data_IF_338392917405
#
_entry.id   IF_338392917405
#
_cell.length_a   1.000
_cell.length_b   1.000
_cell.length_c   1.000
_cell.angle_alpha   90.00
_cell.angle_beta   90.00
_cell.angle_gamma   90.00
#
_symmetry.space_group_name_H-M   'P 1'
#
loop_
_entity.id
_entity.type
_entity.pdbx_description
1 polymer ?
#
# COMPACT_ATOMS: atom_id res chain seq x y z
N UNK A 1 -20.78 8.46 -8.63
CA UNK A 1 -20.25 6.87 -9.21
C UNK A 1 -18.85 6.80 -8.35
N UNK A 2 -18.91 5.94 -7.40
CA UNK A 2 -17.88 5.19 -6.69
C UNK A 2 -17.03 4.57 -7.45
N UNK A 3 -15.75 5.72 -7.87
CA UNK A 3 -14.69 4.44 -8.56
C UNK A 3 -14.60 4.23 -9.94
N UNK A 4 -14.44 5.35 -10.71
CA UNK A 4 -13.86 5.21 -11.93
C UNK A 4 -12.38 5.04 -11.91
N UNK A 5 -11.25 5.25 -11.32
CA UNK A 5 -10.07 5.61 -11.01
C UNK A 5 -9.38 4.28 -10.97
N UNK A 6 -8.48 4.11 -11.83
CA UNK A 6 -7.96 2.32 -12.03
C UNK A 6 -6.93 2.38 -10.26
N UNK A 7 -6.31 1.57 -10.69
CA UNK A 7 -4.66 0.89 -9.92
C UNK A 7 -3.95 1.27 -11.15
N UNK A 8 -2.50 1.85 -10.92
CA UNK A 8 -1.87 1.96 -12.08
C UNK A 8 -0.49 1.83 -11.35
N UNK A 9 0.46 0.39 -10.91
CA UNK A 9 0.07 -0.50 -11.74
C UNK A 9 -1.01 -1.45 -10.97
N UNK A 10 -2.08 -2.54 -11.53
CA UNK A 10 -2.94 -3.07 -10.16
C UNK A 10 -2.38 -3.70 -9.18
N UNK A 11 -3.03 -4.16 -7.76
CA UNK A 11 -2.64 -4.71 -6.59
C UNK A 11 -2.91 -6.33 -6.62
N UNK A 12 -1.55 -6.85 -6.98
CA UNK A 12 -2.27 -8.77 -6.82
C UNK A 12 -2.56 -8.90 -5.53
N UNK A 13 -3.45 -9.54 -5.13
CA UNK A 13 -4.34 -10.32 -3.94
C UNK A 13 -3.31 -11.91 -3.79
N UNK A 14 -3.29 -12.03 -2.79
CA UNK A 14 -2.96 -13.67 -2.59
C UNK A 14 -3.94 -14.63 -2.97
N UNK A 15 -5.52 -14.56 -2.94
CA UNK A 15 -6.25 -15.50 -3.13
C UNK A 15 -6.60 -14.75 -4.89
N UNK A 16 -6.60 -14.34 -5.76
CA UNK A 16 -7.67 -13.57 -6.39
C UNK A 16 -6.94 -13.39 -7.55
N UNK A 17 -7.84 -12.71 -8.02
CA UNK A 17 -7.59 -11.53 -9.46
C UNK A 17 -7.04 -10.73 -8.81
N UNK A 18 -6.08 -9.51 -9.75
CA UNK A 18 -5.10 -8.14 -9.17
C UNK A 18 -6.52 -7.06 -9.26
N UNK A 19 -6.63 -6.51 -7.99
CA UNK A 19 -7.66 -5.34 -8.05
C UNK A 19 -6.95 -4.12 -8.82
N UNK A 20 -8.06 -3.75 -9.32
CA UNK A 20 -7.72 -2.63 -10.93
C UNK A 20 -8.58 -2.12 -10.88
N UNK A 21 -9.55 -1.68 -9.75
CA UNK A 21 -10.15 0.10 -9.31
C UNK A 21 -10.14 0.24 -7.91
N UNK A 22 -10.50 1.47 -7.52
CA UNK A 22 -10.77 1.51 -6.29
C UNK A 22 -11.95 1.13 -5.95
N UNK A 23 -13.22 0.13 -6.46
CA UNK A 23 -14.58 -0.07 -5.93
C UNK A 23 -14.21 -1.66 -6.05
N UNK A 24 -13.36 -2.25 -7.06
CA UNK A 24 -12.55 -3.48 -6.42
C UNK A 24 -11.93 -3.62 -5.06
N UNK A 25 -11.68 -2.64 -4.67
CA UNK A 25 -10.51 -2.50 -3.68
C UNK A 25 -11.85 -2.69 -2.53
N UNK A 26 -12.65 -1.57 -2.53
CA UNK A 26 -13.96 -1.12 -1.81
C UNK A 26 -14.00 -2.29 -1.27
N UNK A 27 -14.76 -3.38 -2.51
CA UNK A 27 -15.51 -4.69 -2.21
C UNK A 27 -14.81 -5.68 -1.93
N UNK A 28 -13.13 -5.49 -2.16
CA UNK A 28 -12.43 -6.56 -1.37
C UNK A 28 -12.53 -6.54 -0.17
N UNK A 29 -12.32 -5.08 0.44
CA UNK A 29 -12.27 -5.02 1.95
C UNK A 29 -13.18 -5.33 2.69
N UNK A 30 -14.65 -5.31 2.18
CA UNK A 30 -16.23 -5.31 2.82
C UNK A 30 -16.10 -6.99 2.86
N UNK A 31 -15.80 -7.57 2.04
CA UNK A 31 -15.64 -9.10 2.14
C UNK A 31 -14.62 -9.86 2.83
N UNK A 32 -13.70 -8.78 3.85
CA UNK A 32 -12.76 -9.90 4.33
C UNK A 32 -13.15 -9.95 5.76
N UNK A 33 -12.41 -10.74 6.61
CA UNK A 33 -13.66 -11.23 7.88
C UNK A 33 -13.20 -9.59 9.01
N UNK A 34 -14.09 -10.13 9.88
CA UNK A 34 -13.66 -8.73 10.71
C UNK A 34 -12.75 -8.91 11.85
N UNK A 35 -12.23 -10.04 11.78
CA UNK A 35 -10.61 -9.98 12.54
C UNK A 35 -9.72 -9.33 11.34
N UNK A 36 -9.86 -9.41 10.43
CA UNK A 36 -8.91 -8.53 9.70
C UNK A 36 -9.00 -7.11 9.29
N UNK A 37 -10.23 -6.92 9.46
CA UNK A 37 -10.94 -5.82 8.87
C UNK A 37 -10.50 -4.89 9.75
N UNK A 38 -10.55 -4.93 11.32
CA UNK A 38 -10.07 -4.30 12.69
C UNK A 38 -8.89 -4.09 13.11
N UNK A 39 -8.03 -4.50 12.04
CA UNK A 39 -6.33 -4.41 11.97
C UNK A 39 -5.60 -2.93 11.72
N UNK A 40 -4.83 -2.83 12.33
CA UNK A 40 -4.95 -1.40 11.90
C UNK A 40 -4.08 -0.88 10.74
N UNK A 41 -3.19 -1.54 9.65
CA UNK A 41 -3.22 -1.77 8.35
C UNK A 41 -4.47 -1.87 7.14
N UNK A 42 -5.76 -2.41 7.97
CA UNK A 42 -6.58 -2.48 7.15
C UNK A 42 -7.37 -0.99 7.19
N UNK A 43 -7.25 -0.30 8.40
CA UNK A 43 -8.21 0.88 8.72
C UNK A 43 -7.23 2.30 8.28
N UNK A 44 -5.91 1.98 8.21
CA UNK A 44 -5.04 3.24 6.94
C UNK A 44 -5.25 3.23 5.61
N UNK A 45 -5.61 1.22 5.18
CA UNK A 45 -5.88 1.44 3.83
C UNK A 45 -6.97 2.08 3.47
N UNK A 46 -8.33 1.57 4.37
CA UNK A 46 -9.16 2.24 4.19
C UNK A 46 -9.28 3.78 4.35
N UNK A 47 -9.21 4.39 5.34
CA UNK A 47 -8.49 5.93 5.21
C UNK A 47 -7.93 6.33 3.99
N UNK A 48 -6.74 5.82 3.73
CA UNK A 48 -6.29 5.96 2.12
C UNK A 48 -7.32 5.88 0.83
N UNK A 49 -8.04 4.71 0.97
CA UNK A 49 -9.37 4.89 0.01
C UNK A 49 -10.47 6.01 0.33
N UNK A 50 -10.87 6.14 1.24
CA UNK A 50 -11.42 7.15 1.51
C UNK A 50 -11.26 9.17 1.13
N UNK A 51 -9.68 9.35 1.25
CA UNK A 51 -8.84 10.36 0.73
C UNK A 51 -8.96 10.00 -0.92
N UNK A 52 -8.85 9.21 -1.49
CA UNK A 52 -9.04 8.78 -2.88
C UNK A 52 -10.25 9.44 -3.63
N UNK A 53 -11.13 8.90 -2.96
CA UNK A 53 -12.62 9.09 -3.25
C UNK A 53 -12.81 10.52 -3.45
N UNK A 54 -12.77 11.11 -1.98
CA UNK A 54 -13.25 12.40 -1.70
C UNK A 54 -12.53 13.38 -2.25
N UNK A 55 -10.95 13.09 -2.54
CA UNK A 55 -10.21 14.07 -3.30
C UNK A 55 -9.54 13.42 -4.00
N UNK A 56 -9.75 14.17 -5.45
CA UNK A 56 -9.43 13.29 -6.38
C UNK A 56 -7.43 12.99 -6.14
N UNK A 57 -7.01 12.41 -4.91
CA UNK A 57 -5.91 12.11 -4.83
C UNK A 57 -5.03 11.00 -5.65
N UNK A 58 -3.95 10.85 -5.93
CA UNK A 58 -3.51 9.64 -6.50
C UNK A 58 -3.82 8.38 -6.25
N UNK A 59 -4.16 7.50 -6.77
CA UNK A 59 -4.57 5.96 -6.56
C UNK A 59 -3.77 5.59 -6.16
N UNK A 60 -2.33 6.12 -6.09
CA UNK A 60 -0.99 5.21 -5.24
C UNK A 60 -1.12 4.91 -3.18
N UNK A 61 -1.87 6.24 -3.38
CA UNK A 61 -2.32 6.86 -1.73
C UNK A 61 -3.03 5.06 -1.13
N UNK A 62 -3.91 4.80 -2.24
CA UNK A 62 -4.93 3.57 -1.68
C UNK A 62 -4.52 2.23 -2.00
N UNK A 63 -3.11 2.39 -2.69
CA UNK A 63 -2.27 1.72 -3.52
C UNK A 63 -1.21 0.61 -1.86
N UNK A 64 -1.00 1.97 -1.55
CA UNK A 64 0.16 2.05 -0.29
C UNK A 64 -0.26 1.13 0.81
N UNK A 65 -1.37 1.75 0.93
CA UNK A 65 -2.21 1.29 2.13
C UNK A 65 -2.92 -0.17 2.12
N UNK A 66 -3.32 -0.45 0.83
CA UNK A 66 -3.56 -2.19 0.53
C UNK A 66 -2.88 -2.83 0.51
N UNK A 67 -1.38 -2.27 -0.32
CA UNK A 67 -0.17 -3.34 0.12
C UNK A 67 0.46 -3.45 1.28
N UNK A 68 0.38 -2.47 2.18
CA UNK A 68 0.52 -2.77 3.46
C UNK A 68 -0.26 -3.97 4.50
N UNK A 69 -0.89 -3.82 4.46
CA UNK A 69 -2.30 -4.35 4.73
C UNK A 69 -2.40 -5.51 4.33
N UNK A 70 -2.20 -6.23 3.30
CA UNK A 70 -1.93 -7.70 2.66
C UNK A 70 -0.53 -8.43 3.13
N UNK A 71 0.85 -7.57 3.08
CA UNK A 71 1.87 -7.49 3.88
C UNK A 71 2.34 -7.38 5.49
N UNK A 72 1.13 -7.25 5.81
CA UNK A 72 0.82 -7.34 7.62
C UNK A 72 1.74 -8.18 8.25
N UNK A 73 1.64 -9.70 7.47
CA UNK A 73 2.18 -10.98 8.21
C UNK A 73 4.07 -11.34 7.68
N UNK A 74 4.23 -9.80 6.61
CA UNK A 74 5.48 -10.64 5.80
C UNK A 74 6.34 -9.61 7.18
N UNK A 75 7.98 -10.49 7.52
CA UNK A 75 8.67 -9.53 8.26
C UNK A 75 9.26 -9.13 6.94
N UNK A 76 9.89 -7.93 7.40
CA UNK A 76 10.56 -6.77 6.52
C UNK A 76 11.79 -7.18 5.70
N UNK A 77 11.44 -7.33 4.22
CA UNK A 77 12.69 -8.31 3.43
C UNK A 77 13.76 -7.34 4.33
N UNK A 78 14.70 -8.60 4.56
CA UNK A 78 15.99 -7.92 5.56
C UNK A 78 17.16 -7.26 3.83
N UNK A 79 16.91 -5.85 3.67
CA UNK A 79 17.61 -5.43 2.99
C UNK A 79 18.96 -5.39 2.71
N UNK A 80 19.89 -6.01 2.18
CA UNK A 80 21.35 -6.10 2.01
C UNK A 80 21.48 -4.84 2.35
N UNK A 81 22.63 -5.45 3.39
CA UNK A 81 23.10 -4.43 4.58
C UNK A 81 24.09 -3.23 3.76
N UNK A 82 23.62 -2.28 3.51
CA UNK A 82 24.56 -1.33 2.92
C UNK A 82 25.71 -1.43 3.43
N UNK A 83 26.84 -1.70 2.37
CA UNK A 83 28.33 -1.36 2.92
C UNK A 83 28.10 0.39 2.81
N UNK A 84 28.37 0.54 3.96
CA UNK A 84 28.47 2.39 4.16
C UNK A 84 29.63 2.76 4.23
N UNK A 85 30.26 2.51 2.65
CA UNK A 85 31.60 3.10 2.37
C UNK A 85 31.06 4.37 1.43
N UNK A 86 30.81 5.48 1.28
CA UNK A 86 30.50 6.52 0.65
C UNK A 86 31.80 7.52 0.18
N UNK A 87 32.72 7.11 -0.74
CA UNK A 87 34.16 7.69 -0.93
C UNK A 87 34.44 8.92 -0.96
N UNK A 88 33.16 9.76 -1.49
CA UNK A 88 32.53 10.87 -1.64
C UNK A 88 32.78 12.32 0.03
N UNK A 89 32.13 10.90 0.94
CA UNK A 89 32.36 11.79 2.73
C UNK A 89 33.40 11.34 3.14
N UNK A 90 34.88 10.98 2.51
CA UNK A 90 36.48 11.46 2.49
C UNK A 90 36.46 12.96 2.45
N UNK A 91 36.21 14.12 2.99
CA UNK A 91 36.67 15.41 2.43
C UNK A 91 37.05 16.11 3.80
N UNK A 92 38.24 15.54 4.17
CA UNK A 92 38.93 16.55 5.56
C UNK A 92 38.29 18.03 5.20
N UNK A 93 37.77 18.81 6.05
CA UNK A 93 37.79 20.18 6.54
C UNK A 93 39.20 20.87 5.96
N UNK A 94 39.51 21.44 5.31
CA UNK A 94 40.81 22.62 5.32
C UNK A 94 40.98 23.64 5.93
#
# INVERSE_FOLDING_TARGET
MPARKRFEPPIPVPNGRPLRTIGEAVSYIEKLPKSEQSAAEWEDAMRALIVVIEGDGPAMFARMGIMRALNRHQPPKALPRMKRERPWMRRKPV
#
